data_IF_452637325784
#
_entry.id   IF_452637325784
#
_cell.length_a   1.000
_cell.length_b   1.000
_cell.length_c   1.000
_cell.angle_alpha   90.00
_cell.angle_beta   90.00
_cell.angle_gamma   90.00
#
_symmetry.space_group_name_H-M   'P 1'
#
loop_
_entity.id
_entity.type
_entity.pdbx_description
1 polymer ?
#
# COMPACT_ATOMS: atom_id res chain seq x y z
N UNK A 1 -0.97 3.57 -4.88
CA UNK A 1 -0.70 3.43 -6.36
C UNK A 1 -0.40 1.61 -6.39
N UNK A 2 0.58 1.54 -5.72
CA UNK A 2 1.27 -0.05 -6.24
C UNK A 2 0.37 -1.11 -5.80
N UNK A 3 -0.59 -0.63 -4.82
CA UNK A 3 -1.21 -1.86 -4.26
C UNK A 3 -2.89 -1.62 -4.63
N UNK A 4 -3.42 -0.77 -4.38
CA UNK A 4 -4.90 -0.54 -5.09
C UNK A 4 -5.55 0.55 -5.92
N UNK A 5 -3.92 0.83 -6.41
CA UNK A 5 -3.68 1.56 -7.71
C UNK A 5 -4.48 1.47 -9.01
N UNK A 6 -4.76 2.11 -9.80
CA UNK A 6 -4.93 1.59 -11.44
C UNK A 6 -4.48 2.94 -12.05
N UNK A 7 -3.49 2.88 -13.15
CA UNK A 7 -3.53 3.85 -14.30
C UNK A 7 -4.00 3.00 -15.51
N UNK A 8 -5.15 3.89 -16.23
CA UNK A 8 -5.90 3.18 -17.31
C UNK A 8 -5.01 4.54 -18.31
N UNK A 9 -4.01 3.83 -19.64
CA UNK A 9 -3.87 5.34 -20.55
C UNK A 9 -4.05 4.67 -21.67
N UNK A 10 -4.88 5.21 -22.81
CA UNK A 10 -5.68 4.50 -24.10
C UNK A 10 -5.91 6.32 -24.82
N UNK A 11 -5.79 5.78 -26.00
CA UNK A 11 -5.69 7.03 -26.88
C UNK A 11 -6.93 8.11 -26.56
N UNK A 12 -8.10 7.65 -26.37
CA UNK A 12 -9.23 8.40 -26.09
C UNK A 12 -9.64 8.88 -24.55
N UNK A 13 -8.48 8.19 -23.66
CA UNK A 13 -9.18 7.90 -22.15
C UNK A 13 -7.78 7.88 -21.35
N UNK A 14 -7.61 9.13 -20.65
CA UNK A 14 -6.45 8.96 -19.40
C UNK A 14 -6.91 8.76 -18.09
N UNK A 15 -6.86 8.08 -16.93
CA UNK A 15 -7.42 7.68 -15.82
C UNK A 15 -6.61 7.48 -14.50
N UNK A 16 -6.39 7.77 -13.52
CA UNK A 16 -5.75 7.27 -12.14
C UNK A 16 -6.90 7.42 -11.60
N UNK A 17 -7.41 5.65 -10.85
CA UNK A 17 -7.75 5.91 -10.03
C UNK A 17 -7.46 4.75 -8.97
N UNK A 18 -7.74 5.37 -7.43
CA UNK A 18 -7.44 4.19 -6.62
C UNK A 18 -8.77 3.66 -5.75
N UNK A 19 -8.89 2.48 -5.78
CA UNK A 19 -10.30 1.48 -5.43
C UNK A 19 -9.20 1.30 -3.96
N UNK A 20 -10.99 1.22 -2.98
CA UNK A 20 -11.25 1.00 -1.69
C UNK A 20 -12.54 0.30 -1.37
N UNK A 21 -12.54 -0.52 -0.16
CA UNK A 21 -13.57 -0.99 0.52
C UNK A 21 -14.73 0.60 0.94
N UNK A 22 -15.76 0.06 0.79
CA UNK A 22 -17.11 0.96 1.96
C UNK A 22 -16.57 0.82 2.69
N UNK A 23 -16.28 0.18 3.48
CA UNK A 23 -15.62 0.10 5.06
C UNK A 23 -14.28 0.91 5.53
N UNK A 24 -13.91 1.24 4.32
CA UNK A 24 -12.69 2.41 4.74
C UNK A 24 -12.87 3.64 3.92
N UNK A 25 -14.23 4.05 3.45
CA UNK A 25 -14.56 5.45 3.13
C UNK A 25 -13.97 6.47 3.95
N UNK A 26 -13.95 6.31 5.34
CA UNK A 26 -13.23 8.01 6.30
C UNK A 26 -11.92 7.32 5.45
N UNK A 27 -11.00 6.68 5.56
CA UNK A 27 -9.43 6.84 5.18
C UNK A 27 -9.62 6.84 3.60
N UNK A 28 -10.34 6.34 2.80
CA UNK A 28 -10.36 6.92 1.40
C UNK A 28 -10.45 8.53 1.21
N UNK A 29 -11.49 8.92 1.90
CA UNK A 29 -11.99 10.41 1.77
C UNK A 29 -11.19 11.53 2.33
N UNK A 30 -11.11 11.12 3.80
CA UNK A 30 -10.37 11.92 4.80
C UNK A 30 -8.69 12.08 4.91
N UNK A 31 -8.18 10.85 4.50
CA UNK A 31 -6.82 10.87 3.90
C UNK A 31 -6.15 10.53 2.36
N UNK A 32 -6.66 9.29 2.00
CA UNK A 32 -6.22 9.22 0.53
C UNK A 32 -6.77 10.17 -0.46
N UNK A 33 -7.56 11.02 -0.49
CA UNK A 33 -7.69 11.89 -1.54
C UNK A 33 -7.45 13.48 -1.22
N UNK A 34 -7.20 13.67 0.23
CA UNK A 34 -6.57 15.06 0.30
C UNK A 34 -4.79 14.81 0.53
N UNK A 35 -4.73 13.63 0.43
CA UNK A 35 -3.07 13.14 0.07
C UNK A 35 -2.82 13.78 -1.20
N UNK A 36 -3.65 13.18 -2.32
CA UNK A 36 -3.64 13.45 -3.59
C UNK A 36 -3.52 14.32 -4.06
N UNK A 37 -4.75 15.40 -3.51
CA UNK A 37 -4.93 16.78 -4.08
C UNK A 37 -3.89 17.73 -3.55
N UNK A 38 -3.62 17.43 -2.27
CA UNK A 38 -2.12 18.31 -2.26
C UNK A 38 -1.32 17.90 -2.89
N UNK A 39 -0.88 16.78 -2.99
CA UNK A 39 0.75 16.51 -3.32
C UNK A 39 0.26 17.04 -5.22
N UNK A 40 -0.83 16.95 -6.66
CA UNK A 40 -0.67 17.20 -7.40
C UNK A 40 -1.66 18.57 -7.80
N UNK A 41 -2.10 19.20 -6.90
CA UNK A 41 -2.93 20.35 -7.20
C UNK A 41 -4.14 20.39 -8.24
N UNK A 42 -4.49 18.62 -7.67
CA UNK A 42 -5.81 18.35 -8.70
C UNK A 42 -6.86 18.13 -8.20
N UNK A 43 -7.99 18.01 -8.43
CA UNK A 43 -9.20 18.07 -7.50
C UNK A 43 -9.15 16.47 -7.99
N UNK A 44 -9.68 15.42 -6.83
CA UNK A 44 -10.06 13.91 -7.50
C UNK A 44 -11.75 13.60 -7.61
N UNK A 45 -12.42 13.53 -8.26
CA UNK A 45 -13.42 12.72 -7.83
C UNK A 45 -13.84 11.21 -7.33
N UNK A 46 -15.19 11.07 -6.43
CA UNK A 46 -15.48 10.36 -5.83
C UNK A 46 -16.51 9.34 -6.41
N UNK A 47 -16.50 7.77 -6.67
CA UNK A 47 -17.36 7.29 -7.06
C UNK A 47 -17.69 6.10 -6.57
N UNK A 48 -18.69 5.52 -5.90
CA UNK A 48 -19.41 4.65 -5.22
C UNK A 48 -19.61 3.50 -5.81
N UNK A 49 -19.93 2.37 -5.96
CA UNK A 49 -19.72 1.02 -6.24
C UNK A 49 -20.75 0.50 -5.42
N UNK A 50 -22.00 0.46 -4.22
CA UNK A 50 -22.46 0.32 -3.42
C UNK A 50 -22.51 -2.12 -3.91
N UNK A 51 -23.21 -1.96 -5.10
CA UNK A 51 -23.32 -3.54 -5.82
C UNK A 51 -21.80 -4.09 -5.65
N UNK A 52 -20.05 -4.02 -5.63
CA UNK A 52 -19.36 -4.32 -5.36
C UNK A 52 -18.71 -3.80 -4.13
N UNK A 53 -19.17 -3.15 -3.00
CA UNK A 53 -18.86 -2.58 -2.04
C UNK A 53 -17.58 -2.03 -1.86
N UNK A 54 -17.32 -0.88 -3.20
CA UNK A 54 -16.61 -0.47 -3.55
C UNK A 54 -16.21 0.72 -3.42
N UNK A 55 -15.15 1.90 -3.60
CA UNK A 55 -15.25 3.54 -3.92
C UNK A 55 -13.84 3.22 -4.47
N UNK A 56 -14.05 4.32 -5.28
CA UNK A 56 -13.49 4.89 -6.17
C UNK A 56 -12.60 6.28 -5.63
N UNK A 57 -11.43 6.83 -5.21
CA UNK A 57 -11.03 7.85 -5.71
C UNK A 57 -10.32 8.06 -7.25
N UNK A 58 -11.07 9.23 -8.29
CA UNK A 58 -10.15 8.89 -9.09
C UNK A 58 -9.92 10.51 -10.24
N UNK A 59 -9.03 10.62 -11.08
CA UNK A 59 -8.77 11.43 -12.02
C UNK A 59 -9.14 11.45 -13.44
N UNK A 60 -9.78 12.00 -14.37
CA UNK A 60 -9.60 11.97 -15.80
C UNK A 60 -8.71 13.21 -15.90
N UNK A 61 -7.39 12.73 -16.24
CA UNK A 61 -6.03 13.26 -16.25
C UNK A 61 -4.79 12.70 -17.48
N UNK A 62 -4.75 13.14 -18.68
CA UNK A 62 -3.23 12.36 -19.35
C UNK A 62 -1.78 13.17 -18.88
N UNK A 63 -1.84 14.73 -18.27
CA UNK A 63 -0.84 15.60 -17.23
C UNK A 63 -0.39 14.15 -16.10
N UNK A 64 -1.74 13.91 -15.44
CA UNK A 64 -1.61 12.85 -13.98
C UNK A 64 -0.60 11.71 -14.43
N UNK A 65 -1.61 11.40 -15.64
CA UNK A 65 -0.76 9.65 -16.01
C UNK A 65 0.55 10.03 -16.62
N UNK A 66 0.39 10.51 -16.87
CA UNK A 66 2.11 11.13 -17.76
C UNK A 66 2.97 11.16 -16.49
N UNK A 67 2.95 11.83 -15.68
CA UNK A 67 3.67 12.70 -14.41
C UNK A 67 3.87 11.06 -13.63
N UNK A 68 2.67 10.16 -13.43
CA UNK A 68 3.06 9.19 -12.56
C UNK A 68 3.83 8.05 -13.27
N UNK A 69 3.83 7.87 -14.60
CA UNK A 69 4.48 6.98 -15.01
C UNK A 69 6.16 7.63 -15.44
N UNK A 70 6.73 8.77 -15.22
CA UNK A 70 7.70 9.31 -15.25
C UNK A 70 8.26 9.17 -13.94
N UNK A 71 7.51 9.46 -13.06
CA UNK A 71 8.05 8.63 -11.70
C UNK A 71 8.35 6.96 -11.57
N UNK A 72 7.60 6.27 -12.36
CA UNK A 72 8.08 5.04 -12.95
C UNK A 72 6.83 4.04 -12.11
N UNK A 73 5.73 4.10 -12.04
CA UNK A 73 4.74 3.62 -12.22
C UNK A 73 4.41 3.45 -13.61
N UNK A 74 3.53 1.82 -13.74
CA UNK A 74 3.11 1.71 -14.59
C UNK A 74 1.43 1.72 -15.42
N UNK A 75 1.09 2.00 -16.49
CA UNK A 75 0.05 2.04 -17.20
C UNK A 75 -0.39 0.28 -17.63
N UNK A 76 -1.95 0.23 -17.03
CA UNK A 76 -2.24 -0.74 -17.26
C UNK A 76 -2.32 -2.18 -16.59
N UNK A 77 -2.05 -3.23 -17.18
CA UNK A 77 -1.80 -4.46 -15.89
C UNK A 77 -0.51 -4.88 -15.42
N UNK A 78 -0.74 -3.99 -14.01
CA UNK A 78 0.55 -4.08 -12.99
C UNK A 78 1.38 -5.20 -13.22
N UNK A 79 0.78 -6.59 -12.87
CA UNK A 79 1.30 -7.62 -13.03
C UNK A 79 2.16 -8.21 -14.36
N UNK A 80 1.40 -7.90 -15.31
CA UNK A 80 2.34 -8.04 -16.89
C UNK A 80 3.55 -7.14 -17.06
N UNK A 81 3.03 -5.92 -16.76
CA UNK A 81 4.51 -4.83 -16.82
C UNK A 81 5.43 -5.09 -15.41
N UNK A 82 5.23 -6.03 -14.75
CA UNK A 82 6.35 -5.99 -13.95
C UNK A 82 6.91 -5.06 -12.57
N UNK A 83 5.05 -4.32 -12.13
CA UNK A 83 5.29 -3.16 -11.49
C UNK A 83 6.45 -3.55 -9.99
N UNK A 84 6.82 -2.72 -9.32
CA UNK A 84 7.70 -2.76 -8.28
C UNK A 84 7.98 -1.06 -8.07
N UNK A 85 8.72 -1.31 -6.72
CA UNK A 85 8.91 0.15 -6.00
C UNK A 85 9.90 1.00 -7.24
N UNK A 86 9.39 2.22 -7.71
CA UNK A 86 10.54 2.88 -8.14
C UNK A 86 11.82 2.97 -7.17
N UNK A 87 12.91 2.68 -8.26
CA UNK A 87 14.58 2.97 -7.61
C UNK A 87 14.68 4.22 -7.05
N UNK A 88 14.51 5.19 -7.82
CA UNK A 88 14.34 6.52 -6.90
C UNK A 88 13.87 6.61 -5.60
N UNK A 89 12.69 6.03 -5.04
CA UNK A 89 12.86 5.54 -3.89
C UNK A 89 13.56 4.89 -2.83
N UNK A 90 14.31 4.23 -3.78
CA UNK A 90 15.17 3.54 -2.60
C UNK A 90 16.83 4.57 -2.19
N UNK A 91 16.88 5.83 -2.78
CA UNK A 91 17.61 6.55 -2.66
C UNK A 91 17.75 7.72 -0.99
N UNK A 92 16.31 7.40 -0.50
CA UNK A 92 16.17 7.45 0.66
C UNK A 92 15.08 7.03 1.59
N UNK A 93 15.77 6.64 2.99
CA UNK A 93 15.18 6.20 3.79
C UNK A 93 13.61 6.72 4.18
N UNK A 94 13.60 7.80 4.23
CA UNK A 94 11.92 8.43 4.10
C UNK A 94 11.24 8.38 3.67
N UNK A 95 11.46 8.21 1.89
CA UNK A 95 10.45 7.74 1.03
C UNK A 95 10.52 6.39 0.73
N UNK A 96 11.43 5.49 1.50
CA UNK A 96 10.97 4.08 1.80
C UNK A 96 10.14 4.10 2.77
N UNK A 97 10.48 4.23 4.05
CA UNK A 97 9.40 4.26 5.35
C UNK A 97 8.22 4.66 4.37
N UNK A 98 7.69 5.99 4.02
CA UNK A 98 6.87 6.33 3.12
C UNK A 98 5.90 4.91 2.34
N UNK A 99 6.55 4.78 1.24
CA UNK A 99 6.35 3.95 0.52
C UNK A 99 6.03 3.09 0.99
N UNK A 100 7.04 1.96 2.24
CA UNK A 100 5.77 0.80 2.44
C UNK A 100 5.33 1.19 3.28
N UNK A 101 5.10 2.03 4.34
CA UNK A 101 3.34 2.04 4.69
C UNK A 101 2.47 2.44 4.08
N UNK A 102 2.64 2.87 2.54
CA UNK A 102 1.42 2.96 1.85
C UNK A 102 1.20 1.37 1.13
N UNK A 103 2.13 0.92 1.42
CA UNK A 103 1.65 -0.69 0.77
C UNK A 103 1.29 -1.44 1.57
N UNK A 104 1.50 -1.16 3.08
CA UNK A 104 0.93 -1.70 3.75
C UNK A 104 -0.59 -1.89 4.26
N UNK A 105 -0.68 -0.15 3.77
CA UNK A 105 -1.90 0.27 4.34
C UNK A 105 -3.26 -0.32 3.39
N UNK A 106 -2.33 -0.57 1.86
CA UNK A 106 -3.35 -0.81 0.92
C UNK A 106 -3.12 -2.89 0.52
N UNK A 107 -2.39 -3.43 0.88
CA UNK A 107 -1.86 -4.81 0.28
C UNK A 107 -1.54 -5.34 1.64
N UNK A 108 -1.74 -5.04 2.94
CA UNK A 108 -0.95 -5.41 4.39
C UNK A 108 -2.22 -5.17 4.94
N UNK A 109 -1.62 -6.32 6.28
CA UNK A 109 -2.91 -6.49 7.17
C UNK A 109 -1.71 -6.57 8.41
N UNK A 110 -2.53 -6.57 9.79
CA UNK A 110 -2.28 -6.91 11.17
C UNK A 110 -2.84 -7.70 11.74
N UNK A 111 -2.21 -9.04 11.78
CA UNK A 111 -2.60 -10.40 12.56
C UNK A 111 -2.11 -10.84 13.52
N UNK A 112 -2.67 -11.48 14.42
CA UNK A 112 -2.10 -12.27 16.05
C UNK A 112 -1.26 -13.46 15.15
N UNK A 113 -0.42 -13.58 15.78
CA UNK A 113 0.73 -14.53 15.62
C UNK A 113 0.27 -15.94 15.26
N UNK A 114 -0.78 -16.27 16.16
CA UNK A 114 -1.38 -17.62 15.78
C UNK A 114 -2.75 -17.50 17.38
N UNK A 115 -3.35 -18.81 17.65
CA UNK A 115 -4.54 -18.51 18.32
C UNK A 115 -4.53 -18.57 19.52
N UNK A 116 -3.25 -18.75 20.11
CA UNK A 116 -2.97 -18.80 21.57
C UNK A 116 -1.69 -17.59 21.54
N UNK A 117 -1.38 -17.28 20.92
CA UNK A 117 0.15 -16.12 21.01
C UNK A 117 -0.69 -14.75 20.36
N UNK A 118 -1.50 -13.64 20.70
CA UNK A 118 -2.21 -12.79 19.98
C UNK A 118 -1.29 -11.61 19.80
N UNK A 119 0.03 -11.47 19.65
CA UNK A 119 1.32 -11.14 19.43
C UNK A 119 1.03 -10.80 18.14
N UNK A 120 1.28 -9.05 17.84
CA UNK A 120 0.68 -8.84 15.79
C UNK A 120 1.97 -8.78 15.04
N UNK A 121 1.61 -9.47 14.15
CA UNK A 121 2.52 -9.91 13.13
C UNK A 121 1.94 -8.33 11.76
N UNK A 122 3.14 -8.35 11.07
CA UNK A 122 2.41 -6.92 10.08
C UNK A 122 3.05 -7.62 8.88
N UNK A 123 1.86 -8.34 8.57
CA UNK A 123 1.82 -8.84 6.97
C UNK A 123 1.72 -8.21 5.86
N UNK A 124 2.36 -8.46 4.27
CA UNK A 124 2.05 -7.93 3.07
C UNK A 124 2.02 -9.07 2.26
N UNK A 125 0.97 -8.71 1.41
CA UNK A 125 0.82 -9.48 0.23
C UNK A 125 0.85 -8.81 -1.18
N UNK A 126 1.56 -9.71 -2.27
CA UNK A 126 1.28 -9.34 -3.91
C UNK A 126 1.37 -10.09 -4.56
N UNK A 127 0.62 -10.15 -5.41
CA UNK A 127 0.84 -11.27 -6.89
C UNK A 127 1.55 -10.70 -7.48
N UNK A 128 2.53 -10.37 -7.28
CA UNK A 128 3.53 -9.37 -8.34
C UNK A 128 4.70 -9.91 -8.07
N UNK A 129 5.31 -10.79 -8.56
CA UNK A 129 7.27 -11.06 -8.42
C UNK A 129 7.49 -9.87 -7.81
N UNK A 130 7.85 -9.00 -9.05
CA UNK A 130 8.90 -7.96 -9.03
C UNK A 130 8.52 -7.00 -8.02
N UNK A 131 7.08 -6.78 -7.75
CA UNK A 131 6.99 -6.13 -6.27
C UNK A 131 7.82 -6.36 -4.71
N UNK A 132 7.24 -7.59 -5.17
CA UNK A 132 7.58 -9.25 -3.49
C UNK A 132 9.27 -8.64 -3.62
N UNK A 133 9.73 -9.01 -4.57
CA UNK A 133 11.41 -8.74 -4.48
C UNK A 133 11.64 -7.22 -4.23
N UNK A 134 11.43 -6.57 -4.82
CA UNK A 134 11.37 -4.58 -4.69
C UNK A 134 11.15 -4.65 -3.17
N UNK A 135 9.99 -5.24 -2.06
CA UNK A 135 9.46 -4.93 -1.14
C UNK A 135 10.18 -5.73 -0.16
N UNK A 136 10.69 -6.76 0.01
CA UNK A 136 11.70 -7.27 0.37
C UNK A 136 13.25 -6.53 0.71
N UNK A 137 13.66 -6.21 -0.51
CA UNK A 137 15.21 -4.72 -0.85
C UNK A 137 14.76 -4.11 0.09
N UNK A 138 13.31 -3.25 -0.19
CA UNK A 138 12.71 -1.80 1.15
C UNK A 138 12.94 -2.17 2.14
N UNK A 139 12.41 -3.69 2.60
CA UNK A 139 12.50 -4.02 4.47
C UNK A 139 13.87 -4.39 4.71
N UNK A 140 14.97 -5.18 4.04
CA UNK A 140 16.19 -5.09 4.29
C UNK A 140 16.68 -4.10 4.27
N UNK A 141 17.12 -2.84 3.37
CA UNK A 141 17.85 -1.49 3.16
C UNK A 141 17.07 -1.17 4.59
N UNK A 142 16.11 -1.05 4.97
CA UNK A 142 15.41 -0.43 6.75
C UNK A 142 15.71 -1.26 7.80
N UNK A 143 16.29 -2.44 7.41
CA UNK A 143 17.17 -3.33 8.41
C UNK A 143 15.80 -3.94 9.42
N UNK A 144 14.57 -4.35 8.82
CA UNK A 144 13.81 -5.21 8.66
C UNK A 144 14.24 -6.17 7.93
N UNK A 145 13.33 -7.71 9.21
CA UNK A 145 13.78 -9.01 8.73
C UNK A 145 12.13 -10.20 8.22
N UNK A 146 11.94 -9.87 6.85
CA UNK A 146 10.58 -10.00 6.09
C UNK A 146 10.58 -11.92 6.16
N UNK A 147 9.80 -12.17 6.89
CA UNK A 147 9.66 -14.03 6.48
C UNK A 147 9.79 -13.86 4.79
N UNK A 148 10.59 -15.18 4.56
CA UNK A 148 10.12 -15.70 3.45
C UNK A 148 8.80 -15.59 2.91
N UNK A 149 8.33 -15.30 1.67
CA UNK A 149 7.53 -15.67 0.62
C UNK A 149 6.73 -16.99 1.09
N UNK A 150 5.36 -17.03 1.17
CA UNK A 150 4.39 -18.18 1.15
C UNK A 150 3.99 -18.45 0.01
N UNK A 151 4.36 -19.29 -1.06
CA UNK A 151 3.70 -19.96 -2.08
C UNK A 151 2.44 -20.37 -2.18
N UNK A 152 1.90 -19.94 -3.14
CA UNK A 152 -0.07 -20.26 -3.18
C UNK A 152 -0.71 -19.04 -2.61
N UNK A 153 0.10 -18.29 -1.12
CA UNK A 153 -0.88 -17.23 -0.96
C UNK A 153 0.05 -15.77 -1.10
N UNK A 154 0.98 -15.96 -1.14
CA UNK A 154 1.60 -14.61 -1.81
C UNK A 154 2.16 -13.69 -0.96
N UNK A 155 2.12 -13.82 0.48
CA UNK A 155 2.40 -13.21 1.48
C UNK A 155 3.39 -13.50 2.03
N UNK A 156 3.98 -12.16 3.10
CA UNK A 156 5.35 -11.99 4.10
C UNK A 156 4.83 -11.54 5.04
N UNK A 157 5.99 -11.42 6.10
CA UNK A 157 5.54 -11.02 7.73
C UNK A 157 6.55 -10.68 8.10
N UNK A 158 6.29 -9.59 9.05
CA UNK A 158 7.31 -8.90 10.16
C UNK A 158 6.94 -9.68 10.86
N UNK A 159 7.54 -10.34 11.89
CA UNK A 159 7.02 -11.41 12.89
C UNK A 159 8.05 -11.19 14.32
N UNK A 160 9.44 -10.39 14.51
CA UNK A 160 10.05 -10.60 15.83
C UNK A 160 9.23 -9.44 16.50
N UNK A 161 9.20 -9.38 17.47
CA UNK A 161 8.52 -8.62 18.40
C UNK A 161 9.58 -7.10 18.52
N UNK A 162 10.62 -7.18 18.63
CA UNK A 162 11.58 -5.82 18.98
C UNK A 162 11.55 -5.03 17.12
N UNK A 163 11.48 -5.88 16.07
CA UNK A 163 11.24 -5.45 14.58
C UNK A 163 9.11 -4.81 14.35
N UNK A 164 8.65 -5.53 15.13
CA UNK A 164 7.22 -5.47 15.03
C UNK A 164 6.97 -3.64 15.89
N UNK A 165 7.20 -3.64 16.86
CA UNK A 165 7.59 -2.26 17.53
C UNK A 165 8.00 -1.32 17.03
N UNK A 166 9.37 -1.24 15.94
CA UNK A 166 10.15 -0.82 15.41
C UNK A 166 9.42 -0.38 14.34
N UNK A 167 9.01 -1.42 13.75
CA UNK A 167 7.86 -1.05 12.39
C UNK A 167 6.58 0.05 13.06
N UNK A 168 5.90 0.18 13.73
CA UNK A 168 4.76 0.79 14.54
C UNK A 168 5.58 2.33 14.98
N UNK A 169 7.02 2.44 15.43
CA UNK A 169 7.31 3.80 15.89
C UNK A 169 8.50 4.69 14.19
N UNK A 170 8.59 3.59 13.33
CA UNK A 170 9.69 4.06 12.31
C UNK A 170 8.67 4.65 11.17
N UNK A 171 7.89 3.43 10.53
CA UNK A 171 7.16 3.62 9.51
C UNK A 171 5.35 3.67 10.08
N UNK A 172 5.16 3.15 11.00
CA UNK A 172 3.47 3.16 11.00
C UNK A 172 2.29 2.39 10.43
N UNK A 173 1.05 3.29 10.55
CA UNK A 173 0.11 3.25 9.72
C UNK A 173 -0.59 4.70 9.05
N UNK A 174 -0.90 4.72 8.25
CA UNK A 174 -2.10 6.01 8.29
C UNK A 174 -3.15 5.43 8.19
N UNK A 175 -3.69 3.98 7.65
CA UNK A 175 -5.39 3.42 6.93
C UNK A 175 -6.02 3.20 8.73
N UNK A 176 -6.74 3.70 9.56
CA UNK A 176 -7.00 3.52 11.08
C UNK A 176 -7.40 1.67 11.39
N UNK A 177 -7.85 1.08 10.10
CA UNK A 177 -8.32 -0.33 10.49
C UNK A 177 -7.11 -1.25 10.62
N UNK A 178 -5.56 -0.71 10.19
CA UNK A 178 -4.86 -1.23 10.88
C UNK A 178 -4.06 -0.97 12.17
N UNK A 179 -4.16 0.08 12.86
CA UNK A 179 -3.76 0.60 13.44
C UNK A 179 -4.89 0.12 14.76
N UNK A 180 -5.83 0.20 14.33
CA UNK A 180 -6.87 -0.32 15.69
C UNK A 180 -6.19 -2.06 15.70
N UNK A 181 -6.01 -2.53 14.56
CA UNK A 181 -5.86 -4.28 14.92
C UNK A 181 -4.37 -4.01 15.71
N UNK A 182 -3.64 -3.35 15.31
CA UNK A 182 -2.02 -3.20 15.70
C UNK A 182 -2.24 -3.17 17.52
N UNK A 183 -3.03 -1.81 18.11
CA UNK A 183 -3.60 -1.93 18.98
C UNK A 183 -4.44 -2.76 19.89
N UNK A 184 -5.10 -3.41 19.45
CA UNK A 184 -5.84 -4.36 20.14
C UNK A 184 -4.98 -5.43 20.55
N UNK A 185 -4.22 -6.02 19.53
CA UNK A 185 -2.81 -7.34 19.50
C UNK A 185 -2.29 -6.38 20.38
N UNK A 186 -1.86 -5.14 20.58
CA UNK A 186 -0.15 -4.94 21.82
C UNK A 186 -0.96 -4.60 22.80
N UNK A 187 -2.54 -4.59 23.46
CA UNK A 187 -2.86 -4.60 24.77
C UNK A 187 -2.73 -6.28 25.68
N UNK A 188 -3.09 -6.79 24.82
CA UNK A 188 -3.42 -8.85 25.26
C UNK A 188 -2.31 -9.38 25.28
N UNK A 189 -1.49 -8.51 26.79
CA UNK A 189 -0.21 -8.40 27.07
C UNK A 189 -0.40 -9.97 27.95
#
# INVERSE_FOLDING_TARGET
MLGDGSIYAHKNQSQVSICGNLKEKEYMIGYVKPLFEGVFKIRFNIKFREYANGLYVYKNSKSLVFTLNKYGLVSGNKKSKGAKIPPWIFSNKSYLRACLRGIIDTDGCVYPRNNTNLYPNIWVSSAIPSLRISITKAFNKLGFSLSSWKEGRNYASIRRRSEVERYYKEIGFSNPKHLIRFQKFMIEK
#
